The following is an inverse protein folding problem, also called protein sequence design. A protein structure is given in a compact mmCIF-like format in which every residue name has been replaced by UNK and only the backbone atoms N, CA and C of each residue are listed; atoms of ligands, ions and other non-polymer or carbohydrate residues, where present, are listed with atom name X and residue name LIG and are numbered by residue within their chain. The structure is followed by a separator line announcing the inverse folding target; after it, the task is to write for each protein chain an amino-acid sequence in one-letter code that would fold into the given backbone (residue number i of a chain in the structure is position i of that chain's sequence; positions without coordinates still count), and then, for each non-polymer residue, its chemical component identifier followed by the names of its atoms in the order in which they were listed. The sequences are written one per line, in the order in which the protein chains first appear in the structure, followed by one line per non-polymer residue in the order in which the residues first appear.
data_IF_784275683728
#
_entry.id   IF_784275683728
#
_cell.length_a   1.000
_cell.length_b   1.000
_cell.length_c   1.000
_cell.angle_alpha   90.00
_cell.angle_beta   90.00
_cell.angle_gamma   90.00
#
_symmetry.space_group_name_H-M   'P 1'
#
loop_
_entity.id
_entity.type
_entity.pdbx_description
1 polymer ?
#
# COMPACT_ATOMS: atom_id res chain seq x y z
N UNK A 1 -30.92 -68.86 -1.40
CA UNK A 1 -32.44 -69.05 -1.64
C UNK A 1 -33.17 -70.70 -1.11
N UNK A 2 -33.87 -71.38 -0.91
CA UNK A 2 -34.06 -72.53 -0.67
C UNK A 2 -34.47 -73.46 -1.92
N UNK A 3 -35.12 -72.76 -2.94
CA UNK A 3 -35.24 -73.52 -4.40
C UNK A 3 -35.13 -72.78 -5.69
N UNK A 4 -34.67 -73.31 -6.55
CA UNK A 4 -34.37 -72.22 -8.12
C UNK A 4 -35.51 -72.78 -8.87
N UNK A 5 -35.84 -72.03 -10.25
CA UNK A 5 -36.95 -72.44 -11.33
C UNK A 5 -36.37 -73.65 -11.38
N UNK A 6 -35.26 -73.98 -12.15
CA UNK A 6 -34.59 -75.59 -12.21
C UNK A 6 -34.80 -76.36 -11.33
N UNK A 7 -35.29 -76.30 -9.80
CA UNK A 7 -35.69 -77.47 -8.82
C UNK A 7 -37.19 -77.19 -8.81
N UNK A 8 -37.46 -76.31 -9.01
CA UNK A 8 -39.33 -76.23 -9.20
C UNK A 8 -39.69 -76.97 -10.58
N UNK A 9 -39.03 -77.13 -11.44
CA UNK A 9 -39.92 -77.56 -12.80
C UNK A 9 -39.15 -79.07 -12.53
N UNK A 10 -38.17 -79.26 -11.89
CA UNK A 10 -38.12 -80.62 -11.28
C UNK A 10 -39.07 -81.67 -10.18
N UNK A 11 -39.53 -80.67 -9.63
CA UNK A 11 -40.41 -81.29 -8.47
C UNK A 11 -41.45 -81.72 -8.55
N UNK A 12 -41.46 -83.57 -8.10
CA UNK A 12 -42.22 -84.36 -8.38
C UNK A 12 -42.98 -84.50 -7.22
N UNK A 13 -44.13 -85.19 -7.09
CA UNK A 13 -45.68 -85.00 -5.82
C UNK A 13 -45.75 -86.63 -5.64
N UNK A 14 -46.31 -86.85 -4.69
CA UNK A 14 -46.79 -88.50 -4.47
C UNK A 14 -48.21 -88.44 -5.08
N UNK A 15 -48.70 -89.32 -5.85
CA UNK A 15 -49.99 -89.57 -6.49
C UNK A 15 -51.22 -90.30 -5.07
N UNK A 16 -52.40 -89.89 -5.14
CA UNK A 16 -53.08 -90.49 -4.14
C UNK A 16 -54.89 -90.24 -4.78
N UNK A 17 -55.30 -91.35 -4.06
CA UNK A 17 -56.90 -91.40 -4.86
C UNK A 17 -57.44 -90.19 -5.12
N UNK A 18 -58.15 -89.40 -5.70
CA UNK A 18 -58.65 -87.73 -5.85
C UNK A 18 -57.16 -86.28 -5.26
N UNK A 19 -56.41 -86.96 -6.20
CA UNK A 19 -55.66 -86.10 -6.61
C UNK A 19 -55.97 -84.75 -7.56
N UNK A 20 -54.97 -83.59 -7.30
CA UNK A 20 -54.71 -83.24 -8.84
C UNK A 20 -54.36 -83.36 -10.20
N UNK A 21 -54.61 -83.12 -10.74
CA UNK A 21 -54.08 -83.69 -12.34
C UNK A 21 -52.75 -83.32 -12.72
N UNK A 22 -51.82 -84.76 -13.09
CA UNK A 22 -50.63 -84.28 -13.36
C UNK A 22 -49.72 -83.38 -13.98
N UNK A 23 -50.38 -83.02 -14.97
CA UNK A 23 -50.81 -82.47 -16.33
C UNK A 23 -50.68 -80.61 -16.08
N UNK A 24 -51.63 -80.23 -15.73
CA UNK A 24 -52.22 -79.07 -15.16
C UNK A 24 -50.61 -78.71 -14.14
N UNK A 25 -50.85 -79.59 -12.68
CA UNK A 25 -49.62 -79.20 -11.71
C UNK A 25 -48.34 -78.84 -12.02
N UNK A 26 -47.92 -79.84 -13.52
CA UNK A 26 -46.85 -79.87 -14.16
C UNK A 26 -46.87 -78.34 -14.78
N UNK A 27 -47.64 -78.16 -15.71
CA UNK A 27 -47.85 -76.80 -16.45
C UNK A 27 -47.97 -75.39 -15.57
N UNK A 28 -48.20 -75.68 -14.48
CA UNK A 28 -47.93 -74.11 -13.35
C UNK A 28 -46.92 -74.50 -12.75
N UNK A 29 -46.43 -75.54 -12.57
CA UNK A 29 -44.96 -75.41 -11.96
C UNK A 29 -44.02 -74.93 -12.54
N UNK A 30 -44.31 -74.69 -14.36
CA UNK A 30 -43.22 -74.11 -15.35
C UNK A 30 -43.70 -73.11 -15.32
N UNK A 31 -44.56 -72.63 -15.42
CA UNK A 31 -44.91 -71.06 -15.17
C UNK A 31 -44.91 -70.60 -13.74
N UNK A 32 -44.55 -70.83 -13.10
CA UNK A 32 -44.54 -70.64 -11.67
C UNK A 32 -42.41 -70.40 -11.59
N UNK A 33 -42.14 -71.60 -12.35
CA UNK A 33 -40.53 -71.64 -12.54
C UNK A 33 -39.77 -70.19 -13.30
N UNK A 34 -41.12 -70.26 -14.28
CA UNK A 34 -40.44 -68.87 -15.13
C UNK A 34 -40.20 -67.22 -14.60
N UNK A 35 -41.45 -67.41 -13.88
CA UNK A 35 -41.86 -66.51 -12.99
C UNK A 35 -40.81 -65.73 -11.81
N UNK A 36 -40.21 -67.48 -11.16
CA UNK A 36 -39.04 -67.52 -9.99
C UNK A 36 -37.94 -66.88 -11.00
N UNK A 37 -37.27 -67.25 -12.07
CA UNK A 37 -36.21 -67.14 -12.51
C UNK A 37 -36.05 -65.36 -12.79
N UNK A 38 -37.13 -64.81 -13.53
CA UNK A 38 -37.49 -63.72 -14.02
C UNK A 38 -37.09 -62.58 -12.71
N UNK A 39 -37.95 -62.85 -11.38
CA UNK A 39 -38.44 -62.24 -9.90
C UNK A 39 -36.42 -62.05 -9.46
N UNK A 40 -35.55 -63.92 -9.27
CA UNK A 40 -34.97 -63.50 -9.16
C UNK A 40 -33.52 -63.04 -9.67
N UNK A 41 -33.81 -62.97 -11.48
CA UNK A 41 -32.76 -61.61 -12.36
C UNK A 41 -33.19 -59.94 -11.68
N UNK A 42 -34.13 -59.86 -11.62
CA UNK A 42 -34.76 -58.46 -11.63
C UNK A 42 -34.21 -58.42 -10.25
N UNK A 43 -34.28 -58.95 -8.97
CA UNK A 43 -33.55 -58.74 -8.32
C UNK A 43 -31.76 -58.61 -8.11
N UNK A 44 -31.40 -60.36 -8.93
CA UNK A 44 -30.04 -59.41 -8.72
C UNK A 44 -29.41 -58.49 -9.46
N UNK A 45 -29.90 -57.80 -10.52
CA UNK A 45 -29.84 -56.54 -11.15
C UNK A 45 -30.07 -55.40 -10.06
N UNK A 46 -31.09 -55.38 -9.41
CA UNK A 46 -31.56 -54.83 -8.68
C UNK A 46 -30.47 -54.44 -7.11
N UNK A 47 -29.53 -55.53 -6.96
CA UNK A 47 -28.94 -55.49 -5.90
C UNK A 47 -27.56 -54.99 -6.18
N UNK A 48 -27.10 -55.47 -7.66
CA UNK A 48 -26.06 -54.59 -8.49
C UNK A 48 -26.42 -53.04 -8.56
N UNK A 49 -27.43 -52.41 -8.63
CA UNK A 49 -27.62 -51.33 -8.70
C UNK A 49 -27.70 -50.39 -7.42
N UNK A 50 -28.41 -51.31 -6.18
CA UNK A 50 -28.14 -50.76 -5.10
C UNK A 50 -26.58 -50.63 -4.68
N UNK A 51 -25.71 -51.48 -4.69
CA UNK A 51 -24.06 -51.63 -4.79
C UNK A 51 -23.37 -50.41 -5.31
N UNK A 52 -23.95 -49.91 -6.54
CA UNK A 52 -23.29 -49.31 -7.59
C UNK A 52 -24.11 -48.05 -7.10
N UNK A 53 -24.82 -47.98 -6.47
CA UNK A 53 -25.28 -46.23 -5.78
C UNK A 53 -24.53 -46.11 -4.78
N UNK A 54 -24.99 -47.37 -3.83
CA UNK A 54 -24.07 -46.80 -1.98
C UNK A 54 -23.13 -46.48 -2.86
N UNK A 55 -21.99 -46.77 -3.06
CA UNK A 55 -20.88 -46.69 -3.57
C UNK A 55 -20.44 -45.45 -4.20
N UNK A 56 -21.22 -45.58 -5.33
CA UNK A 56 -20.86 -43.52 -5.85
C UNK A 56 -21.58 -42.43 -4.56
N UNK A 57 -22.46 -42.59 -4.23
CA UNK A 57 -22.77 -41.79 -2.44
C UNK A 57 -21.85 -41.87 -2.01
N UNK A 58 -21.28 -42.87 -1.32
CA UNK A 58 -19.66 -42.64 -0.26
C UNK A 58 -18.15 -41.83 -1.10
N UNK A 59 -18.35 -42.04 -2.04
CA UNK A 59 -17.55 -41.33 -3.08
C UNK A 59 -18.06 -39.96 -3.39
N UNK A 60 -19.56 -39.29 -3.51
CA UNK A 60 -19.68 -37.78 -2.92
C UNK A 60 -19.92 -37.68 -1.89
N UNK A 61 -20.02 -38.11 -0.77
CA UNK A 61 -19.67 -37.89 0.74
C UNK A 61 -18.17 -37.63 0.98
N UNK A 62 -17.24 -37.89 0.22
CA UNK A 62 -15.92 -38.10 0.42
C UNK A 62 -15.24 -36.73 -0.36
N UNK A 63 -16.27 -36.27 -1.63
CA UNK A 63 -15.90 -35.40 -1.91
C UNK A 63 -15.88 -34.08 -1.45
N UNK A 64 -17.20 -34.35 -0.70
CA UNK A 64 -18.00 -33.09 -0.23
C UNK A 64 -17.14 -32.65 1.02
N UNK A 65 -16.76 -33.52 1.72
CA UNK A 65 -15.57 -33.41 2.98
C UNK A 65 -14.21 -32.67 2.55
N UNK A 66 -13.78 -33.22 1.08
CA UNK A 66 -12.65 -32.50 0.97
C UNK A 66 -13.03 -31.40 0.64
N UNK A 67 -14.31 -30.80 -0.29
CA UNK A 67 -14.54 -29.70 -0.52
C UNK A 67 -14.45 -28.83 0.51
N UNK A 68 -15.30 -29.27 1.53
CA UNK A 68 -15.37 -28.36 2.98
C UNK A 68 -13.98 -28.29 3.69
N UNK A 69 -13.05 -29.35 3.57
CA UNK A 69 -11.85 -28.89 4.21
C UNK A 69 -11.08 -27.94 3.30
N UNK A 70 -11.35 -28.04 2.16
CA UNK A 70 -10.33 -26.96 1.34
C UNK A 70 -11.06 -25.59 1.32
N UNK A 71 -12.08 -25.84 1.46
CA UNK A 71 -12.88 -24.13 1.75
C UNK A 71 -12.52 -23.41 3.01
N UNK A 72 -12.58 -24.74 4.06
CA UNK A 72 -11.96 -23.95 5.51
C UNK A 72 -11.18 -23.77 5.32
N UNK A 73 -9.77 -24.16 4.73
CA UNK A 73 -8.51 -24.03 4.70
C UNK A 73 -8.41 -22.30 3.85
N UNK A 74 -8.84 -22.48 2.98
CA UNK A 74 -8.94 -21.39 2.07
C UNK A 74 -9.61 -19.97 2.63
N UNK A 75 -10.94 -19.97 3.39
CA UNK A 75 -10.99 -19.04 4.52
C UNK A 75 -9.91 -18.92 5.73
N UNK A 76 -9.16 -19.45 6.14
CA UNK A 76 -8.37 -19.28 6.52
C UNK A 76 -7.19 -18.77 5.86
N UNK A 77 -6.50 -19.28 4.89
CA UNK A 77 -5.37 -18.76 4.51
C UNK A 77 -5.69 -17.11 3.91
N UNK A 78 -6.87 -16.65 3.35
CA UNK A 78 -7.49 -15.58 3.00
C UNK A 78 -7.51 -14.75 4.74
N UNK A 79 -8.21 -15.07 5.81
CA UNK A 79 -7.87 -14.22 6.95
C UNK A 79 -6.57 -14.35 7.14
N UNK A 80 -5.30 -15.16 7.81
CA UNK A 80 -3.90 -14.88 7.90
C UNK A 80 -3.51 -13.81 6.58
N UNK A 81 -4.15 -14.00 5.65
CA UNK A 81 -3.59 -13.16 4.43
C UNK A 81 -3.87 -11.04 4.86
N UNK A 82 -5.18 -11.30 5.35
CA UNK A 82 -5.71 -9.89 5.45
C UNK A 82 -5.14 -9.74 6.99
N UNK A 83 -5.08 -9.93 8.22
CA UNK A 83 -4.55 -9.63 9.36
C UNK A 83 -2.87 -9.35 8.95
N UNK A 84 -1.72 -10.13 8.13
CA UNK A 84 -0.72 -9.83 7.69
C UNK A 84 -0.65 -8.22 7.32
N UNK A 85 -1.34 -8.49 5.99
CA UNK A 85 -1.24 -7.12 5.49
C UNK A 85 -1.84 -5.89 6.32
N UNK A 86 -2.69 -6.30 7.24
CA UNK A 86 -3.40 -5.10 8.32
C UNK A 86 -1.72 -4.71 9.08
N UNK A 87 -1.28 -5.81 9.54
CA UNK A 87 0.08 -5.49 10.43
C UNK A 87 1.52 -4.89 9.51
N UNK A 88 1.82 -5.23 8.11
CA UNK A 88 2.59 -4.64 7.52
C UNK A 88 2.03 -3.69 7.02
N UNK A 89 0.70 -2.32 6.95
CA UNK A 89 0.35 -1.03 6.59
C UNK A 89 0.88 -1.03 8.10
N UNK A 90 0.27 -1.31 9.18
CA UNK A 90 0.62 -0.23 10.17
C UNK A 90 2.04 -0.07 10.84
N UNK A 91 2.89 -1.23 10.33
CA UNK A 91 4.27 -1.22 10.87
C UNK A 91 5.10 -0.33 9.57
N UNK A 92 4.40 0.35 8.22
CA UNK A 92 5.05 0.60 7.25
C UNK A 92 4.31 2.11 7.38
N UNK A 93 3.00 2.48 8.21
CA UNK A 93 2.81 4.22 8.76
C UNK A 93 3.64 4.19 10.01
N UNK A 94 4.11 3.30 10.88
CA UNK A 94 4.51 4.15 11.95
C UNK A 94 5.90 3.83 11.61
N UNK A 95 6.68 3.32 10.58
CA UNK A 95 8.39 3.42 9.83
C UNK A 95 8.22 4.57 9.12
N UNK A 96 7.13 5.35 8.39
CA UNK A 96 7.11 6.38 7.52
C UNK A 96 6.79 7.20 8.77
N UNK A 97 6.32 7.65 9.93
CA UNK A 97 6.15 8.68 10.84
C UNK A 97 6.94 8.59 11.66
N UNK A 98 8.53 7.66 12.27
CA UNK A 98 9.81 7.15 12.89
C UNK A 98 10.24 8.03 11.46
N UNK A 99 10.38 8.07 10.28
CA UNK A 99 11.15 8.78 9.88
C UNK A 99 10.76 10.15 9.32
N UNK A 100 9.99 10.58 8.78
CA UNK A 100 9.53 11.58 9.42
C UNK A 100 9.50 12.68 10.35
N UNK A 101 9.47 12.25 11.58
CA UNK A 101 10.00 12.78 12.75
C UNK A 101 11.38 13.04 13.04
N UNK A 102 12.24 11.95 12.71
CA UNK A 102 13.81 12.17 12.12
C UNK A 102 14.33 13.40 11.43
N UNK A 103 13.76 12.95 10.14
CA UNK A 103 13.88 14.24 9.07
C UNK A 103 13.82 15.64 9.71
N UNK A 104 12.61 15.66 10.72
CA UNK A 104 11.98 17.14 11.03
C UNK A 104 12.80 17.48 11.89
N UNK A 105 13.38 16.78 12.76
CA UNK A 105 14.23 16.98 13.80
C UNK A 105 15.57 17.10 13.25
N UNK A 106 15.86 16.56 12.28
CA UNK A 106 17.42 17.13 11.56
C UNK A 106 17.00 18.37 10.73
N UNK A 107 16.15 18.08 10.39
CA UNK A 107 16.06 19.50 10.03
C UNK A 107 15.81 21.09 10.68
N UNK A 108 15.55 20.81 11.76
CA UNK A 108 15.47 22.00 13.00
C UNK A 108 16.57 22.23 13.37
N UNK A 109 17.46 21.34 13.52
CA UNK A 109 19.37 20.80 14.16
C UNK A 109 19.96 22.09 13.02
N UNK A 110 19.58 21.46 11.79
CA UNK A 110 20.46 22.21 10.76
C UNK A 110 20.00 24.07 10.61
N UNK A 111 18.60 24.19 10.97
CA UNK A 111 18.57 25.38 10.97
C UNK A 111 19.16 26.47 12.43
N UNK A 112 19.27 25.31 12.85
CA UNK A 112 19.58 26.50 14.61
C UNK A 112 20.78 26.23 14.10
N UNK A 113 21.71 25.02 13.83
CA UNK A 113 23.48 25.73 13.04
C UNK A 113 23.33 26.51 12.41
N UNK A 114 22.93 26.71 11.44
CA UNK A 114 22.71 27.65 9.93
C UNK A 114 22.42 29.53 10.69
N UNK A 115 21.54 29.22 11.65
CA UNK A 115 21.27 30.72 12.59
C UNK A 115 22.76 31.07 13.64
N UNK A 116 23.21 29.97 13.51
CA UNK A 116 24.30 30.46 14.90
C UNK A 116 25.28 31.21 13.91
N UNK A 117 25.46 30.15 12.72
CA UNK A 117 26.38 30.71 11.55
C UNK A 117 26.54 31.96 11.37
N UNK A 118 25.13 32.38 10.90
CA UNK A 118 24.82 33.40 10.55
C UNK A 118 24.82 34.91 11.89
N UNK A 119 24.49 34.69 12.70
CA UNK A 119 24.86 35.25 13.60
C UNK A 119 26.37 35.98 13.99
N UNK A 120 26.97 34.56 14.05
CA UNK A 120 28.68 34.47 14.30
C UNK A 120 29.32 35.42 12.59
N UNK A 121 28.62 35.12 11.09
CA UNK A 121 29.06 36.27 10.42
C UNK A 121 28.78 37.48 10.30
N UNK A 122 27.39 37.92 11.07
CA UNK A 122 27.18 38.90 11.53
C UNK A 122 27.90 40.53 11.81
N UNK A 123 28.15 39.38 13.45
CA UNK A 123 29.33 39.64 14.46
C UNK A 123 30.45 39.62 13.91
N UNK A 124 31.37 39.22 13.28
CA UNK A 124 32.39 39.26 11.84
C UNK A 124 32.72 40.63 11.42
N UNK A 125 31.64 40.68 10.50
CA UNK A 125 31.15 41.84 9.58
C UNK A 125 30.96 43.05 10.11
N UNK A 126 30.45 42.82 11.14
CA UNK A 126 30.36 44.46 11.96
C UNK A 126 31.62 44.86 12.99
N UNK A 127 31.98 43.67 13.28
CA UNK A 127 33.68 43.86 13.97
C UNK A 127 34.39 44.61 12.88
N UNK A 128 34.57 43.93 11.77
CA UNK A 128 35.41 44.55 10.66
C UNK A 128 35.03 45.48 9.96
N UNK A 129 33.76 46.07 9.81
CA UNK A 129 32.96 47.73 9.58
C UNK A 129 33.72 48.68 10.75
N UNK A 130 33.67 48.33 11.85
CA UNK A 130 34.46 49.46 12.94
C UNK A 130 35.33 49.28 12.91
N UNK A 131 36.40 48.40 12.40
CA UNK A 131 37.79 48.57 12.75
C UNK A 131 38.20 49.04 11.50
N UNK A 132 37.76 49.34 10.68
CA UNK A 132 37.82 49.83 9.18
C UNK A 132 37.68 51.46 9.37
N UNK A 133 36.47 51.89 10.42
CA UNK A 133 35.80 52.79 10.77
C UNK A 133 36.72 53.72 11.52
N UNK A 134 37.51 53.02 11.99
CA UNK A 134 38.33 53.41 13.50
C UNK A 134 39.56 54.03 12.80
N UNK A 135 40.23 53.00 11.56
CA UNK A 135 41.50 53.29 10.72
C UNK A 135 41.22 54.71 9.92
N UNK A 136 40.10 53.95 9.41
CA UNK A 136 39.96 55.70 8.77
C UNK A 136 39.81 57.15 9.12
N UNK A 137 39.03 57.16 10.71
CA UNK A 137 39.03 58.08 11.47
C UNK A 137 40.54 58.52 12.30
N UNK A 138 41.01 57.14 12.43
CA UNK A 138 42.69 57.67 12.92
C UNK A 138 43.37 58.12 12.00
N UNK A 139 43.65 58.19 10.24
CA UNK A 139 44.00 58.87 9.40
C UNK A 139 43.61 60.01 8.99
N UNK A 140 42.19 60.22 8.83
CA UNK A 140 42.08 61.90 9.54
C UNK A 140 42.02 62.63 10.06
N UNK A 141 42.66 61.63 11.55
CA UNK A 141 43.14 62.55 12.55
C UNK A 141 44.68 63.22 12.59
N UNK A 142 45.25 62.28 12.09
CA UNK A 142 47.02 62.75 11.31
C UNK A 142 46.79 63.75 10.34
N UNK A 143 46.12 63.16 9.43
CA UNK A 143 45.98 64.54 8.14
C UNK A 143 45.01 65.48 8.92
N UNK A 144 44.56 66.05 9.84
CA UNK A 144 44.49 67.00 10.04
C UNK A 144 45.48 67.77 11.23
N UNK A 145 45.95 66.67 12.09
CA UNK A 145 47.32 67.11 12.42
C UNK A 145 48.63 67.81 11.83
N UNK A 146 48.22 67.23 10.48
CA UNK A 146 49.61 67.41 9.51
C UNK A 146 49.68 68.92 8.67
N UNK A 147 48.19 69.00 8.85
CA UNK A 147 46.83 70.63 8.36
C UNK A 147 47.65 71.86 9.67
N UNK A 148 47.34 71.09 11.02
CA UNK A 148 47.99 72.57 11.41
C UNK A 148 49.31 72.47 12.05
N UNK A 149 50.20 71.61 11.91
CA UNK A 149 51.60 71.70 11.75
C UNK A 149 52.18 72.20 10.18
N UNK A 150 51.63 72.71 9.25
CA UNK A 150 51.88 73.74 8.52
C UNK A 150 51.38 75.21 8.47
N UNK A 151 51.77 76.36 9.37
CA UNK A 151 50.92 77.37 9.05
C UNK A 151 51.94 78.02 7.86
N UNK A 152 52.51 77.49 7.39
CA UNK A 152 52.93 78.27 5.80
C UNK A 152 53.02 77.60 4.52
N UNK A 153 51.15 78.09 4.01
CA UNK A 153 50.91 78.28 2.79
C UNK A 153 49.76 79.13 2.70
N UNK A 154 50.16 80.29 3.04
CA UNK A 154 48.86 81.22 2.84
C UNK A 154 48.92 81.23 1.08
N UNK A 155 48.49 81.00 0.49
CA UNK A 155 47.62 82.04 -0.79
C UNK A 155 46.56 81.66 -1.51
N UNK A 156 45.12 82.23 -1.05
CA UNK A 156 44.22 82.03 -2.05
C UNK A 156 42.88 81.66 -1.64
N UNK A 157 42.55 81.54 -0.52
CA UNK A 157 41.16 81.99 -0.21
C UNK A 157 40.49 82.76 -0.55
N UNK A 158 40.29 82.86 -1.81
CA UNK A 158 39.49 83.97 -2.20
C UNK A 158 38.45 83.60 -3.69
N UNK A 159 37.07 83.92 -3.42
CA UNK A 159 36.25 83.83 -4.72
C UNK A 159 35.83 82.42 -5.68
N UNK A 160 35.06 81.78 -4.03
CA UNK A 160 34.17 80.91 -5.07
C UNK A 160 32.47 81.13 -4.81
N UNK A 161 32.68 81.91 -3.53
CA UNK A 161 30.99 82.19 -3.15
C UNK A 161 30.48 83.68 -4.22
N UNK A 162 31.14 84.35 -4.64
CA UNK A 162 31.53 85.57 -5.57
C UNK A 162 31.14 85.68 -7.40
N UNK A 163 31.42 84.10 -7.28
CA UNK A 163 30.95 83.82 -9.14
C UNK A 163 29.25 83.23 -9.02
N UNK A 164 28.71 83.01 -7.92
CA UNK A 164 27.36 82.69 -8.75
C UNK A 164 26.82 84.13 -8.55
N UNK A 165 27.35 85.27 -7.82
CA UNK A 165 26.45 86.28 -7.52
C UNK A 165 26.97 86.98 -9.27
N UNK A 166 27.84 86.85 -9.74
CA UNK A 166 28.00 87.74 -11.05
C UNK A 166 27.11 87.24 -11.99
N UNK A 167 26.97 85.80 -12.00
CA UNK A 167 26.01 84.97 -13.26
C UNK A 167 24.71 85.37 -13.01
N UNK A 168 23.80 85.50 -11.54
CA UNK A 168 22.69 86.23 -11.54
C UNK A 168 22.02 87.43 -12.11
N UNK A 169 23.56 88.71 -12.02
CA UNK A 169 23.07 90.00 -12.73
C UNK A 169 23.65 89.70 -13.91
N UNK A 170 24.08 89.07 -14.45
CA UNK A 170 24.54 88.99 -16.23
C UNK A 170 23.31 88.18 -16.74
N UNK A 171 22.24 87.27 -15.92
CA UNK A 171 20.77 86.50 -16.66
C UNK A 171 20.01 87.56 -16.59
N UNK A 172 19.89 88.63 -15.37
CA UNK A 172 18.98 89.84 -15.40
C UNK A 172 18.86 90.97 -16.41
N UNK A 173 20.12 91.48 -16.60
CA UNK A 173 20.44 92.46 -17.41
C UNK A 173 20.48 91.72 -19.42
N UNK A 174 20.42 90.42 -19.45
CA UNK A 174 20.56 90.17 -20.75
C UNK A 174 18.51 89.71 -20.85
N UNK A 175 17.65 89.67 -19.45
CA UNK A 175 16.41 89.02 -20.33
C UNK A 175 15.63 90.55 -20.14
N UNK A 176 16.49 91.60 -18.86
CA UNK A 176 15.60 93.23 -19.29
C UNK A 176 16.16 93.52 -20.70
N UNK A 177 17.33 93.86 -21.19
CA UNK A 177 17.34 93.90 -23.20
C UNK A 177 16.57 93.24 -24.07
N UNK A 178 15.76 92.52 -23.77
CA UNK A 178 15.19 91.49 -24.64
C UNK A 178 13.22 91.51 -24.13
N UNK A 179 13.02 92.67 -23.50
CA UNK A 179 11.72 93.01 -23.54
C UNK A 179 11.72 94.30 -23.53
#
# INVERSE_FOLDING_TARGET
MKYTGSEIRKQTFKTKLHGYEIAEVTNFLNDIAVEWDNVTAQNTTLKEKVIELETKLKDYISMEKAIEQTFMQAQETAGRAIENARKEAELITHEAELKAGQMLEKARNDLLALKEQISILEARRNAISNRLKMLLQSELETLKTMETENPDSSLQNDTIENKEQNKKSEIEEIVKNIS
#
